data_IF_732396457428
#
_entry.id   IF_732396457428
#
_cell.length_a   1.000
_cell.length_b   1.000
_cell.length_c   1.000
_cell.angle_alpha   90.00
_cell.angle_beta   90.00
_cell.angle_gamma   90.00
#
_symmetry.space_group_name_H-M   'P 1'
#
loop_
_entity.id
_entity.type
_entity.pdbx_description
1 polymer ?
#
# COMPACT_ATOMS: atom_id res chain seq x y z
N UNK A 1 0.30 16.06 3.30
CA UNK A 1 0.64 15.00 2.25
C UNK A 1 0.89 15.28 0.72
N UNK A 2 2.24 15.40 0.17
CA UNK A 2 2.32 15.52 -1.25
C UNK A 2 1.83 14.27 -2.28
N UNK A 3 1.20 14.49 -3.21
CA UNK A 3 0.52 13.99 -3.91
C UNK A 3 1.33 14.21 -5.24
N UNK A 4 2.05 13.44 -6.23
CA UNK A 4 2.87 13.49 -7.34
C UNK A 4 1.98 12.41 -8.29
N UNK A 5 1.25 12.91 -9.32
CA UNK A 5 1.04 12.17 -10.88
C UNK A 5 1.55 11.76 -12.00
N UNK A 6 1.97 10.61 -12.34
CA UNK A 6 2.55 10.06 -13.29
C UNK A 6 1.79 8.98 -14.07
N UNK A 7 2.49 8.18 -15.18
CA UNK A 7 2.37 6.92 -16.05
C UNK A 7 3.00 5.64 -15.67
N UNK A 8 2.41 4.87 -15.95
CA UNK A 8 3.35 3.86 -15.83
C UNK A 8 3.58 3.64 -17.53
N UNK A 9 5.17 2.74 -17.55
CA UNK A 9 5.09 2.36 -18.70
C UNK A 9 4.68 1.87 -20.05
N UNK A 10 2.87 1.16 -19.55
CA UNK A 10 2.36 1.05 -20.20
C UNK A 10 1.00 1.50 -20.47
N UNK A 11 1.34 3.13 -19.71
CA UNK A 11 0.28 4.22 -20.24
C UNK A 11 -0.76 4.39 -18.78
N UNK A 12 -1.23 3.59 -18.03
CA UNK A 12 -2.26 3.86 -16.73
C UNK A 12 -1.62 4.67 -15.83
N UNK A 13 -2.46 5.02 -15.77
CA UNK A 13 -2.35 6.65 -14.78
C UNK A 13 -1.83 5.79 -13.11
N UNK A 14 -0.66 6.48 -12.67
CA UNK A 14 -0.07 6.01 -11.10
C UNK A 14 0.23 7.52 -10.63
N UNK A 15 -0.56 7.26 -9.03
CA UNK A 15 -0.51 8.60 -8.09
C UNK A 15 0.54 7.83 -6.78
N UNK A 16 1.60 8.57 -6.58
CA UNK A 16 2.05 8.57 -5.15
C UNK A 16 1.92 9.76 -4.54
N UNK A 17 2.31 8.84 -3.20
CA UNK A 17 2.37 9.55 -2.06
C UNK A 17 3.25 8.89 -0.91
N UNK A 18 3.20 9.44 0.38
CA UNK A 18 3.76 9.08 1.63
C UNK A 18 2.34 8.94 2.94
N UNK A 19 2.30 7.75 3.65
CA UNK A 19 1.79 7.57 4.82
C UNK A 19 2.28 8.75 5.77
N UNK A 20 1.80 8.66 7.19
CA UNK A 20 2.62 9.30 8.47
C UNK A 20 3.92 8.42 8.60
N UNK A 21 3.91 7.39 8.29
CA UNK A 21 5.41 6.96 8.85
C UNK A 21 6.36 6.91 7.38
N UNK A 22 6.10 8.08 6.65
CA UNK A 22 6.96 7.91 5.25
C UNK A 22 6.63 6.82 4.30
N UNK A 23 6.14 5.93 4.38
CA UNK A 23 5.78 4.79 3.65
C UNK A 23 4.94 4.86 2.35
N UNK A 24 5.69 4.70 1.43
CA UNK A 24 5.98 4.66 0.04
C UNK A 24 4.14 4.32 -0.19
N UNK A 25 3.24 5.06 -0.58
CA UNK A 25 2.51 4.44 -1.40
C UNK A 25 1.83 5.00 -2.67
N UNK A 26 0.97 4.05 -3.41
CA UNK A 26 0.19 4.41 -4.68
C UNK A 26 -1.16 4.26 -4.76
N UNK A 27 -1.48 4.44 -5.24
CA UNK A 27 -3.13 4.15 -6.55
C UNK A 27 -2.87 4.21 -8.04
N UNK A 28 -2.41 3.13 -8.92
CA UNK A 28 -2.61 2.58 -9.41
C UNK A 28 -3.90 2.08 -10.64
N UNK A 29 -4.44 2.79 -12.03
CA UNK A 29 -5.57 2.13 -12.85
C UNK A 29 -4.66 0.79 -12.78
N UNK A 30 -5.82 -0.51 -12.94
CA UNK A 30 -5.53 -1.47 -12.88
C UNK A 30 -5.77 -1.83 -14.77
N UNK A 31 -4.85 -2.68 -15.14
CA UNK A 31 -5.21 -3.48 -16.74
C UNK A 31 -5.84 -4.66 -16.56
N UNK A 32 -7.23 -4.89 -15.59
CA UNK A 32 -8.16 -5.41 -15.56
C UNK A 32 -9.14 -5.64 -16.41
N UNK A 33 -8.89 -6.42 -17.33
CA UNK A 33 -9.95 -6.41 -18.24
C UNK A 33 -11.80 -6.35 -18.28
N UNK A 34 -12.17 -6.77 -17.10
CA UNK A 34 -13.30 -7.08 -16.98
C UNK A 34 -14.10 -5.68 -16.16
N UNK A 35 -13.18 -5.32 -15.64
CA UNK A 35 -13.87 -4.37 -14.74
C UNK A 35 -12.95 -3.47 -14.44
N UNK A 36 -13.52 -2.03 -14.56
CA UNK A 36 -12.57 -0.55 -13.88
C UNK A 36 -12.05 -1.22 -12.47
N UNK A 37 -10.94 -0.58 -11.99
CA UNK A 37 -10.47 -1.02 -10.70
C UNK A 37 -8.90 -0.02 -10.68
N UNK A 38 -8.77 -0.36 -9.34
CA UNK A 38 -7.47 -0.13 -9.35
C UNK A 38 -6.88 -0.95 -8.27
N UNK A 39 -5.29 -0.55 -8.10
CA UNK A 39 -4.97 -1.31 -6.58
C UNK A 39 -4.27 0.27 -6.13
N UNK A 40 -4.67 -0.12 -4.84
CA UNK A 40 -4.17 0.95 -3.99
C UNK A 40 -3.62 0.50 -2.47
N UNK A 41 -2.26 0.70 -2.08
CA UNK A 41 -2.19 0.71 -0.92
C UNK A 41 -0.26 1.05 -1.05
N UNK A 42 0.65 -0.01 0.11
CA UNK A 42 1.72 -0.03 0.31
C UNK A 42 2.70 -0.49 -1.47
N UNK A 43 3.81 0.36 -1.64
CA UNK A 43 4.67 -0.11 -2.41
C UNK A 43 5.35 -1.52 -2.30
N UNK A 44 6.04 -1.25 -1.10
CA UNK A 44 7.25 -2.64 -0.19
C UNK A 44 6.13 -2.97 0.85
N UNK A 45 6.62 -4.43 1.15
CA UNK A 45 6.15 -5.09 2.00
C UNK A 45 7.68 -4.93 3.35
N UNK A 46 8.69 -4.89 3.37
CA UNK A 46 9.35 -4.26 3.86
C UNK A 46 9.71 -5.09 5.56
N UNK A 47 9.48 -6.56 4.68
CA UNK A 47 9.42 -7.59 6.30
C UNK A 47 10.98 -7.38 7.10
N UNK A 48 10.26 -7.84 8.32
CA UNK A 48 11.25 -7.19 9.59
C UNK A 48 11.13 -8.28 10.50
N UNK A 49 12.31 -8.68 11.26
CA UNK A 49 12.33 -9.21 12.06
C UNK A 49 12.89 -8.40 13.74
N UNK A 50 12.36 -8.79 14.83
CA UNK A 50 12.87 -8.17 15.97
C UNK A 50 14.68 -8.85 15.91
N UNK A 51 15.50 -8.19 16.36
CA UNK A 51 16.65 -8.59 15.95
C UNK A 51 17.71 -10.02 17.25
N UNK A 52 16.72 -9.23 18.50
CA UNK A 52 16.85 -10.65 19.69
C UNK A 52 16.14 -11.65 19.25
N UNK A 53 15.80 -11.94 17.89
CA UNK A 53 15.34 -13.64 17.35
C UNK A 53 16.82 -13.90 16.34
N UNK A 54 17.68 -12.84 16.02
CA UNK A 54 18.93 -13.50 15.44
C UNK A 54 19.89 -13.72 16.35
N UNK A 55 20.36 -12.52 17.39
CA UNK A 55 21.45 -12.37 18.48
C UNK A 55 20.43 -11.51 19.32
N UNK A 56 20.75 -12.39 21.00
CA UNK A 56 20.43 -11.91 21.63
C UNK A 56 21.04 -10.32 22.39
N UNK A 57 20.39 -9.56 23.20
CA UNK A 57 20.44 -8.61 23.35
C UNK A 57 20.21 -7.23 22.57
N UNK A 58 19.74 -7.52 21.11
CA UNK A 58 19.25 -6.77 20.27
C UNK A 58 17.78 -6.52 20.39
N UNK A 59 17.00 -5.14 20.42
CA UNK A 59 15.73 -4.67 20.74
C UNK A 59 15.55 -4.56 19.42
N UNK A 60 15.89 -3.69 18.35
CA UNK A 60 16.02 -3.39 17.61
C UNK A 60 15.30 -4.12 15.88
N UNK A 61 14.22 -3.87 15.01
CA UNK A 61 13.84 -4.09 14.05
C UNK A 61 15.11 -4.22 13.05
N UNK A 62 15.15 -5.38 12.51
CA UNK A 62 16.18 -5.72 11.87
C UNK A 62 15.49 -6.33 9.83
N UNK A 63 16.00 -6.26 8.97
CA UNK A 63 15.78 -6.76 7.70
C UNK A 63 15.58 -8.40 7.97
N UNK A 64 14.15 -9.11 7.47
CA UNK A 64 13.88 -9.69 6.97
C UNK A 64 13.94 -10.41 5.80
N UNK A 65 14.85 -11.70 5.75
CA UNK A 65 15.29 -11.81 3.94
C UNK A 65 14.12 -12.52 3.94
N UNK A 66 13.14 -12.54 2.80
CA UNK A 66 12.25 -13.51 2.03
C UNK A 66 12.98 -14.07 0.96
N UNK A 67 12.92 -15.09 0.54
CA UNK A 67 13.24 -16.05 -0.41
C UNK A 67 12.35 -15.80 -1.91
N UNK A 68 13.09 -15.24 -2.72
CA UNK A 68 12.41 -14.54 -4.11
C UNK A 68 11.31 -15.44 -4.86
N UNK A 69 11.14 -16.54 -4.69
CA UNK A 69 9.80 -17.30 -4.59
C UNK A 69 8.58 -17.20 -3.62
N UNK A 70 8.77 -16.39 -2.72
CA UNK A 70 7.71 -15.85 -2.00
C UNK A 70 7.21 -15.10 -2.70
N UNK A 71 5.61 -14.80 -2.75
CA UNK A 71 4.48 -13.64 -3.20
C UNK A 71 4.02 -12.71 -1.90
N UNK A 72 4.66 -11.32 -1.75
CA UNK A 72 4.00 -10.87 -1.06
C UNK A 72 3.29 -9.66 -1.30
N UNK A 73 2.22 -9.75 -1.10
CA UNK A 73 1.14 -8.51 -1.59
C UNK A 73 0.58 -7.62 -0.63
N UNK A 74 0.76 -6.31 -1.16
CA UNK A 74 0.69 -5.47 0.24
C UNK A 74 -0.50 -4.37 -0.35
N UNK A 75 -0.95 -4.46 -1.71
CA UNK A 75 -2.32 -3.49 -2.26
C UNK A 75 -3.49 -4.56 -2.41
N UNK A 76 -3.96 -3.48 -1.75
CA UNK A 76 -5.65 -4.49 -2.58
C UNK A 76 -6.25 -3.66 -3.96
N UNK A 77 -6.54 -4.29 -4.95
CA UNK A 77 -7.50 -4.51 -6.16
C UNK A 77 -8.56 -4.19 -5.62
N UNK A 78 -9.56 -2.89 -6.01
CA UNK A 78 -10.47 -2.33 -5.71
C UNK A 78 -11.01 -1.83 -6.71
N UNK A 79 -12.58 -2.79 -7.04
CA UNK A 79 -13.41 -1.68 -8.15
C UNK A 79 -13.96 -0.73 -7.65
N UNK A 80 -14.70 -0.09 -8.41
CA UNK A 80 -15.24 1.00 -8.78
C UNK A 80 -16.67 0.73 -7.19
N UNK A 81 -17.50 -0.16 -7.52
CA UNK A 81 -18.42 -0.89 -6.08
C UNK A 81 -17.83 -0.60 -4.62
N UNK A 82 -16.39 -1.39 -4.60
CA UNK A 82 -15.74 -1.12 -3.46
C UNK A 82 -15.38 -0.17 -2.89
N UNK A 83 -14.87 0.44 -3.81
CA UNK A 83 -14.50 1.89 -3.50
C UNK A 83 -15.69 2.79 -3.20
N UNK A 84 -16.74 2.95 -3.49
CA UNK A 84 -18.20 3.43 -3.34
C UNK A 84 -18.26 3.37 -1.70
N UNK A 85 -18.39 1.60 -1.35
CA UNK A 85 -18.48 1.24 -0.21
C UNK A 85 -17.39 1.74 0.64
N UNK A 86 -16.49 1.58 0.43
CA UNK A 86 -15.28 2.61 1.62
C UNK A 86 -14.93 4.07 1.67
N UNK A 87 -16.08 4.83 0.53
CA UNK A 87 -16.19 6.26 0.77
C UNK A 87 -16.82 6.86 2.11
N UNK A 88 -18.20 6.44 2.47
CA UNK A 88 -18.80 6.87 3.44
C UNK A 88 -17.96 6.80 4.73
N UNK A 89 -17.02 5.73 4.60
CA UNK A 89 -16.56 5.18 5.73
C UNK A 89 -15.05 6.16 6.33
N UNK A 90 -14.56 6.50 5.14
CA UNK A 90 -12.91 6.84 5.17
C UNK A 90 -13.69 8.57 5.34
N UNK A 91 -14.43 9.15 4.28
CA UNK A 91 -15.15 10.64 5.41
C UNK A 91 -15.32 11.13 6.35
N UNK A 92 -16.09 9.91 7.16
CA UNK A 92 -16.37 10.04 8.39
C UNK A 92 -15.26 9.85 9.14
N UNK A 93 -14.31 8.78 9.38
CA UNK A 93 -12.94 9.67 9.45
C UNK A 93 -12.28 10.65 9.41
N UNK A 94 -12.57 11.42 8.04
CA UNK A 94 -11.66 12.83 7.67
C UNK A 94 -12.56 13.71 8.67
N UNK A 95 -13.93 13.69 8.43
CA UNK A 95 -14.64 14.57 9.31
C UNK A 95 -14.57 15.07 11.20
N UNK A 96 -14.72 13.29 11.29
CA UNK A 96 -14.96 13.00 12.77
C UNK A 96 -13.60 12.82 13.60
N UNK A 97 -12.50 12.35 13.20
CA UNK A 97 -11.57 11.22 13.93
C UNK A 97 -11.96 9.71 13.78
N UNK A 98 -13.26 9.56 13.76
CA UNK A 98 -13.94 8.37 14.34
C UNK A 98 -14.19 7.11 12.57
N UNK A 99 -14.54 5.84 12.17
CA UNK A 99 -14.81 5.12 11.61
C UNK A 99 -16.39 4.48 11.71
#
# INVERSE_FOLDING_TARGET
>A
MEIKEMQTDRGFKLIKFEDFYDVKCNIQESSLATEEAIWFGVEDANPRILASKIKEGRTEWAKYPIPDDVLLSTRMHLTREQVKELLPILQKFADTGEI
#
